data_IF_365093234225
#
_entry.id   IF_365093234225
#
_cell.length_a   1.000
_cell.length_b   1.000
_cell.length_c   1.000
_cell.angle_alpha   90.00
_cell.angle_beta   90.00
_cell.angle_gamma   90.00
#
_symmetry.space_group_name_H-M   'P 1'
#
loop_
_entity.id
_entity.type
_entity.pdbx_description
1 polymer ?
#
# COMPACT_ATOMS: atom_id res chain seq x y z
N UNK A 1 20.16 1.42 4.46
CA UNK A 1 20.23 2.83 5.12
C UNK A 1 19.83 2.60 6.29
N UNK A 2 20.06 3.40 7.66
CA UNK A 2 19.53 3.51 8.91
C UNK A 2 18.58 4.57 8.34
N UNK A 3 17.13 4.12 8.68
CA UNK A 3 15.52 4.82 8.05
C UNK A 3 15.28 5.73 9.56
N UNK A 4 16.02 5.45 10.16
CA UNK A 4 15.81 6.26 11.94
C UNK A 4 16.06 7.73 11.35
N UNK A 5 17.06 8.25 10.51
CA UNK A 5 17.14 9.60 10.36
C UNK A 5 16.84 10.35 9.46
N UNK A 6 15.65 9.51 8.86
CA UNK A 6 14.74 10.81 8.10
C UNK A 6 13.80 11.35 9.02
N UNK A 7 14.32 12.72 8.78
CA UNK A 7 12.72 14.20 9.05
C UNK A 7 11.87 14.06 8.14
N UNK A 8 10.99 14.72 9.18
CA UNK A 8 9.97 15.08 8.15
C UNK A 8 9.67 16.06 6.81
N UNK A 9 11.30 16.74 6.65
CA UNK A 9 11.36 17.33 5.16
C UNK A 9 12.03 16.59 4.45
N UNK A 10 12.16 15.12 4.86
CA UNK A 10 13.05 14.54 3.72
C UNK A 10 11.76 13.48 2.66
N UNK A 11 10.53 13.53 2.76
CA UNK A 11 9.88 12.93 2.48
C UNK A 11 9.89 12.95 0.34
N UNK A 12 9.81 13.84 -0.06
CA UNK A 12 10.64 13.88 -1.37
C UNK A 12 11.55 13.55 -1.61
N UNK A 13 12.84 13.10 -0.75
CA UNK A 13 14.09 12.00 -0.89
C UNK A 13 13.18 10.68 -0.81
N UNK A 14 12.54 10.37 0.12
CA UNK A 14 11.96 9.23 0.40
C UNK A 14 11.20 8.49 -0.45
N UNK A 15 10.19 9.42 -1.38
CA UNK A 15 9.38 9.32 -2.30
C UNK A 15 10.30 9.13 -3.64
N UNK A 16 11.47 9.75 -3.97
CA UNK A 16 12.60 9.32 -4.68
C UNK A 16 13.09 7.72 -4.52
N UNK A 17 13.54 7.41 -3.38
CA UNK A 17 14.40 6.04 -3.08
C UNK A 17 13.01 5.09 -3.55
N UNK A 18 12.02 5.41 -2.84
CA UNK A 18 10.84 4.19 -3.44
C UNK A 18 10.60 4.49 -4.61
N UNK A 19 10.82 5.06 -5.45
CA UNK A 19 10.50 4.78 -7.26
C UNK A 19 11.71 4.49 -7.68
N UNK A 20 13.10 5.04 -7.39
CA UNK A 20 14.71 4.43 -8.08
C UNK A 20 15.20 3.48 -7.75
N UNK A 21 14.44 2.81 -6.12
CA UNK A 21 16.04 1.48 -5.74
C UNK A 21 14.60 0.66 -5.52
N UNK A 22 14.95 -0.73 -5.39
CA UNK A 22 14.11 -2.20 -4.41
C UNK A 22 14.83 -1.85 -3.27
N UNK A 23 13.12 -1.93 -2.51
CA UNK A 23 13.76 -1.24 -1.17
C UNK A 23 13.56 -2.74 -0.11
N UNK A 24 14.52 -2.99 0.91
CA UNK A 24 14.45 -4.36 2.08
C UNK A 24 13.25 -4.41 2.63
N UNK A 25 12.76 -5.32 2.77
CA UNK A 25 11.51 -5.64 3.67
C UNK A 25 11.16 -4.99 5.06
N UNK A 26 13.21 -4.32 5.95
CA UNK A 26 12.99 -3.58 6.95
C UNK A 26 12.44 -2.76 6.54
N UNK A 27 13.18 -2.05 5.70
CA UNK A 27 12.84 -0.71 5.04
C UNK A 27 11.39 -0.53 4.57
N UNK A 28 10.58 -0.95 3.56
CA UNK A 28 9.21 -0.79 3.92
C UNK A 28 8.46 -1.04 4.89
N UNK A 29 8.66 -1.64 5.81
CA UNK A 29 8.49 -1.85 7.21
C UNK A 29 8.05 -0.49 7.97
N UNK A 30 9.25 -0.22 7.87
CA UNK A 30 9.57 0.89 9.00
C UNK A 30 8.78 2.34 7.89
N UNK A 31 9.19 2.26 6.78
CA UNK A 31 7.93 3.52 6.25
C UNK A 31 6.50 3.32 6.00
N UNK A 32 6.10 2.36 6.61
CA UNK A 32 4.80 1.88 6.12
C UNK A 32 4.64 2.37 7.81
N UNK A 33 5.19 2.10 8.69
CA UNK A 33 5.04 2.32 10.01
C UNK A 33 5.22 3.83 10.54
N UNK A 34 5.25 4.51 9.71
CA UNK A 34 5.19 6.26 9.30
C UNK A 34 3.76 6.66 9.02
N UNK A 35 3.36 5.87 8.20
CA UNK A 35 1.48 5.95 8.23
C UNK A 35 1.58 7.43 6.88
N UNK A 36 2.71 7.62 6.63
CA UNK A 36 2.11 8.97 5.62
C UNK A 36 1.91 8.66 4.00
N UNK A 37 0.60 9.40 3.74
CA UNK A 37 -0.38 9.37 2.82
C UNK A 37 0.02 8.82 1.45
N UNK A 38 1.30 9.84 1.02
CA UNK A 38 1.90 9.76 -0.38
C UNK A 38 3.20 8.75 -0.02
N UNK A 39 3.52 8.31 0.43
CA UNK A 39 4.53 7.65 1.00
C UNK A 39 3.82 6.09 0.70
N UNK A 40 2.63 5.87 1.39
CA UNK A 40 1.70 4.39 1.31
C UNK A 40 1.48 4.02 -0.18
N UNK A 41 1.30 5.37 -1.10
CA UNK A 41 0.55 5.39 -2.39
C UNK A 41 1.75 4.64 -2.89
N UNK A 42 3.02 5.64 -2.82
CA UNK A 42 4.43 5.24 -3.68
C UNK A 42 4.39 3.71 -3.10
N UNK A 43 4.92 3.02 -2.32
CA UNK A 43 5.09 1.81 -1.84
C UNK A 43 4.24 0.88 -2.57
N UNK A 44 2.93 0.86 -2.69
CA UNK A 44 1.71 0.66 -3.25
C UNK A 44 1.93 0.33 -4.82
N UNK A 45 2.27 1.57 -5.66
CA UNK A 45 2.84 1.18 -6.51
C UNK A 45 3.77 1.25 -7.44
N UNK A 46 4.76 0.92 -6.51
CA UNK A 46 6.20 0.76 -7.05
C UNK A 46 6.86 -0.34 -6.53
N UNK A 47 7.02 -0.79 -5.15
CA UNK A 47 7.48 -1.43 -4.46
C UNK A 47 6.51 -2.92 -4.75
N UNK A 48 7.18 -4.36 -4.48
CA UNK A 48 7.00 -5.85 -4.28
C UNK A 48 6.51 -5.58 -2.62
N UNK A 49 5.15 -6.12 -2.21
CA UNK A 49 5.17 -6.06 -0.78
C UNK A 49 4.61 -7.09 -0.48
N UNK A 50 4.85 -7.75 0.85
CA UNK A 50 4.88 -9.01 1.15
C UNK A 50 3.13 -8.88 1.65
N UNK A 51 2.40 -10.04 2.00
CA UNK A 51 1.45 -10.64 2.46
C UNK A 51 1.45 -9.77 3.88
N UNK A 52 2.22 -9.46 4.70
CA UNK A 52 2.01 -8.67 6.48
C UNK A 52 2.66 -7.21 6.07
N UNK A 53 3.21 -7.10 5.21
CA UNK A 53 3.74 -5.36 4.97
C UNK A 53 2.17 -4.96 4.20
N UNK A 54 1.18 -5.62 3.81
CA UNK A 54 0.45 -5.43 2.94
C UNK A 54 -0.94 -5.28 4.40
N UNK A 55 -1.27 -6.51 5.18
CA UNK A 55 -1.67 -5.93 5.99
C UNK A 55 -1.80 -4.81 7.25
N UNK A 56 -0.49 -5.02 7.23
CA UNK A 56 0.03 -3.41 8.38
C UNK A 56 -0.18 -2.14 7.49
N UNK A 57 -0.06 -1.86 6.39
CA UNK A 57 -0.34 -1.11 5.63
C UNK A 57 -1.65 -0.62 5.82
N UNK A 58 -2.72 -1.69 5.33
CA UNK A 58 -4.16 -1.53 4.99
C UNK A 58 -4.89 -0.76 6.40
N UNK A 59 -4.95 -0.82 7.15
CA UNK A 59 -5.46 0.30 8.40
C UNK A 59 -5.15 1.68 8.22
N UNK A 60 -4.06 2.14 7.59
CA UNK A 60 -3.84 3.71 7.29
C UNK A 60 -3.93 4.02 5.61
N UNK A 61 -4.12 3.08 5.05
CA UNK A 61 -3.79 2.93 3.09
C UNK A 61 -4.82 4.03 3.03
N UNK A 62 -4.44 5.14 2.18
CA UNK A 62 -5.64 5.76 1.64
C UNK A 62 -6.31 4.97 0.19
N UNK A 63 -7.59 5.90 -0.19
CA UNK A 63 -8.31 5.01 -1.33
C UNK A 63 -7.21 4.64 -2.55
N UNK A 64 -6.41 5.80 -2.94
CA UNK A 64 -5.77 5.39 -4.35
C UNK A 64 -4.30 4.35 -3.74
N UNK A 65 -4.02 3.99 -2.70
CA UNK A 65 -2.71 3.11 -2.22
C UNK A 65 -3.64 1.46 -1.87
N UNK A 66 -4.91 1.67 -1.96
CA UNK A 66 -5.95 0.22 -1.41
C UNK A 66 -6.48 -0.18 -3.54
N UNK A 67 -6.55 0.88 -4.14
CA UNK A 67 -6.74 0.67 -5.19
C UNK A 67 -5.53 -0.09 -6.08
N UNK A 68 -4.17 0.94 -5.72
CA UNK A 68 -2.75 0.21 -6.42
C UNK A 68 -2.50 -1.30 -5.60
N UNK A 69 -2.98 -1.53 -4.83
CA UNK A 69 -2.53 -2.61 -4.16
C UNK A 69 -3.45 -4.16 -4.83
N UNK A 70 -4.68 -3.97 -5.04
CA UNK A 70 -5.55 -4.47 -5.70
C UNK A 70 -4.98 -4.37 -7.17
N UNK A 71 -4.96 -3.94 -7.97
CA UNK A 71 -4.13 -3.48 -9.01
C UNK A 71 -3.08 -4.02 -9.79
N UNK A 72 -1.93 -4.33 -8.22
CA UNK A 72 -0.70 -4.44 -8.71
C UNK A 72 0.29 -5.42 -8.03
N UNK A 73 -0.21 -5.94 -6.79
CA UNK A 73 0.18 -6.66 -5.94
C UNK A 73 -0.88 -8.18 -6.23
N UNK A 74 0.03 -9.28 -5.78
CA UNK A 74 -0.59 -10.21 -5.29
C UNK A 74 -1.05 -10.47 -3.86
N UNK A 75 -2.75 -10.51 -4.01
CA UNK A 75 -3.21 -10.32 -2.63
C UNK A 75 -4.27 -11.63 -2.26
N UNK A 76 -4.04 -12.36 -2.99
CA UNK A 76 -4.30 -13.98 -2.38
C UNK A 76 -4.47 -14.04 -1.46
N UNK A 77 -3.49 -14.26 -0.46
CA UNK A 77 -3.68 -14.11 1.12
C UNK A 77 -4.16 -12.86 2.10
N UNK A 78 -3.87 -11.95 1.56
CA UNK A 78 -5.01 -10.72 2.26
C UNK A 78 -6.34 -9.77 1.83
N UNK A 79 -6.56 -10.93 0.80
CA UNK A 79 -8.39 -10.71 0.34
C UNK A 79 -9.23 -10.45 1.62
N UNK A 80 -9.41 -10.69 2.19
CA UNK A 80 -10.08 -11.16 3.01
C UNK A 80 -10.08 -9.60 3.84
N UNK A 81 -9.07 -9.07 4.54
CA UNK A 81 -8.51 -8.14 4.84
C UNK A 81 -8.91 -6.46 4.04
N UNK A 82 -8.46 -6.88 2.50
CA UNK A 82 -8.89 -5.75 1.69
C UNK A 82 -10.79 -5.57 1.43
N UNK A 83 -11.35 -6.69 1.97
CA UNK A 83 -12.77 -7.32 1.60
C UNK A 83 -13.21 -6.06 2.89
N UNK A 84 -12.49 -6.12 4.00
CA UNK A 84 -13.52 -5.84 5.42
C UNK A 84 -13.04 -4.55 5.26
N UNK A 85 -11.78 -3.75 4.51
CA UNK A 85 -12.07 -2.59 4.25
C UNK A 85 -13.02 -1.52 3.45
N UNK A 86 -13.20 -2.16 2.20
CA UNK A 86 -13.74 -1.55 1.40
C UNK A 86 -15.58 -1.75 1.63
N UNK A 87 -15.80 -3.07 2.40
CA UNK A 87 -17.42 -3.02 2.38
C UNK A 87 -18.03 -2.02 3.23
N UNK A 88 -17.69 -1.33 4.19
CA UNK A 88 -18.24 -0.60 4.95
C UNK A 88 -18.13 0.68 4.16
N UNK A 89 -17.06 1.20 2.92
CA UNK A 89 -17.01 2.32 1.90
C UNK A 89 -17.12 1.83 0.42
N UNK A 90 -18.44 1.13 0.58
CA UNK A 90 -18.74 0.55 -1.41
C UNK A 90 -19.40 1.62 -2.19
N UNK A 91 -19.44 2.57 -1.94
CA UNK A 91 -19.89 3.85 -2.76
C UNK A 91 -18.32 4.13 -3.10
N UNK A 92 -17.62 4.41 -2.13
CA UNK A 92 -15.99 4.20 -2.27
C UNK A 92 -15.01 3.80 -3.23
N UNK A 93 -15.53 2.74 -3.05
CA UNK A 93 -14.60 1.58 -3.98
C UNK A 93 -15.76 0.82 -4.79
N UNK A 94 -16.51 1.71 -5.44
CA UNK A 94 -17.74 0.90 -6.11
C UNK A 94 -17.08 0.39 -7.72
N UNK A 95 -16.23 1.31 -7.88
CA UNK A 95 -15.39 0.88 -9.85
C UNK A 95 -14.35 -0.54 -9.07
N UNK A 96 -13.82 -0.17 -8.10
CA UNK A 96 -13.01 -1.65 -7.65
C UNK A 96 -13.70 -2.99 -7.33
N UNK A 97 -14.98 -2.80 -6.55
CA UNK A 97 -15.63 -3.53 -6.63
C UNK A 97 -16.43 -4.66 -7.81
N UNK A 98 -16.72 -3.47 -8.32
CA UNK A 98 -17.79 -3.98 -10.00
C UNK A 98 -16.14 -4.60 -10.72
N UNK A 99 -15.21 -3.92 -10.94
CA UNK A 99 -14.28 -4.22 -11.73
C UNK A 99 -14.05 -5.97 -10.72
N UNK A 100 -14.37 -6.36 -9.98
CA UNK A 100 -13.95 -7.09 -8.74
C UNK A 100 -15.52 -8.71 -9.00
N UNK A 101 -16.51 -8.06 -9.37
CA UNK A 101 -17.59 -8.99 -9.33
C UNK A 101 -17.64 -9.05 -10.86
N UNK A 102 -17.13 -8.95 -11.80
CA UNK A 102 -17.12 -9.53 -13.05
C UNK A 102 -15.62 -10.35 -13.57
N UNK A 103 -15.07 -10.19 -13.00
CA UNK A 103 -13.70 -11.31 -12.75
C UNK A 103 -13.94 -12.51 -11.70
N UNK A 104 -14.80 -13.72 -12.30
CA UNK A 104 -15.18 -15.09 -11.39
C UNK A 104 -13.42 -15.20 -10.86
N UNK A 105 -13.24 -14.34 -9.58
CA UNK A 105 -12.53 -15.15 -8.45
C UNK A 105 -12.79 -16.87 -8.50
#
# INVERSE_FOLDING_TARGET
MDLSTFKPQDENEILKEINEKELSEDEISSLINLGKKDILIALARSQKLSSAQIKDMLPNAPYMAVCLLVEKQDISEVKVEILDKIEPHAELYKELIAKYKGVKW
#
